data_IF_602488795429
#
_entry.id   IF_602488795429
#
_cell.length_a   1.000
_cell.length_b   1.000
_cell.length_c   1.000
_cell.angle_alpha   90.00
_cell.angle_beta   90.00
_cell.angle_gamma   90.00
#
_symmetry.space_group_name_H-M   'P 1'
#
loop_
_entity.id
_entity.type
_entity.pdbx_description
1 polymer ?
2 water ?
#
# COMPACT_ATOMS: atom_id res chain seq x y z
N UNK A 1 -3.03 11.23 -2.22
CA UNK A 1 -2.35 10.05 -2.72
C UNK A 1 -3.30 9.16 -3.51
N UNK A 2 -3.32 9.41 -4.80
CA UNK A 2 -4.19 8.66 -5.70
C UNK A 2 -3.35 8.13 -6.82
N UNK A 3 -3.60 6.89 -7.21
CA UNK A 3 -2.89 6.34 -8.38
C UNK A 3 -3.68 5.24 -9.02
N UNK A 4 -3.28 4.88 -10.22
CA UNK A 4 -4.09 4.02 -11.07
C UNK A 4 -3.80 2.53 -10.89
N UNK A 5 -4.05 2.02 -9.69
CA UNK A 5 -4.14 0.59 -9.43
C UNK A 5 -5.43 0.33 -8.74
N UNK A 6 -6.16 -0.71 -9.15
CA UNK A 6 -7.42 -1.03 -8.52
C UNK A 6 -7.38 -2.37 -7.81
N UNK A 7 -8.53 -2.79 -7.30
CA UNK A 7 -8.54 -4.05 -6.53
C UNK A 7 -8.17 -5.25 -7.42
N UNK A 8 -7.50 -6.22 -6.80
CA UNK A 8 -7.06 -7.45 -7.47
C UNK A 8 -8.18 -8.51 -7.56
N UNK A 9 -9.22 -8.34 -6.75
CA UNK A 9 -10.40 -9.22 -6.86
C UNK A 9 -11.63 -8.34 -6.64
N UNK A 10 -12.67 -8.48 -7.46
CA UNK A 10 -13.89 -7.74 -7.19
C UNK A 10 -14.59 -8.18 -5.92
N UNK A 11 -14.22 -9.33 -5.34
CA UNK A 11 -14.86 -9.71 -4.09
C UNK A 11 -14.41 -8.83 -2.95
N UNK A 12 -13.37 -8.00 -3.14
CA UNK A 12 -12.95 -7.10 -2.06
C UNK A 12 -13.82 -5.86 -1.91
N UNK A 13 -14.80 -5.67 -2.81
CA UNK A 13 -15.60 -4.45 -2.65
C UNK A 13 -16.43 -4.49 -1.37
N UNK A 14 -16.68 -3.29 -0.83
CA UNK A 14 -17.56 -3.18 0.33
C UNK A 14 -18.90 -2.61 -0.05
N UNK A 15 -18.95 -1.93 -1.20
CA UNK A 15 -20.18 -1.38 -1.74
C UNK A 15 -20.35 -2.05 -3.09
N UNK A 16 -21.20 -3.10 -3.17
CA UNK A 16 -21.29 -3.86 -4.41
C UNK A 16 -22.05 -3.08 -5.47
N UNK A 17 -22.86 -2.10 -5.13
CA UNK A 17 -23.56 -1.37 -6.18
C UNK A 17 -22.61 -0.45 -6.92
N UNK A 18 -21.71 0.20 -6.17
CA UNK A 18 -20.77 1.14 -6.81
C UNK A 18 -19.47 0.44 -7.21
N UNK A 19 -19.28 -0.78 -6.70
CA UNK A 19 -18.02 -1.53 -6.93
C UNK A 19 -16.80 -0.79 -6.41
N UNK A 20 -16.92 -0.40 -5.14
CA UNK A 20 -15.79 0.21 -4.48
C UNK A 20 -15.55 -0.45 -3.12
N UNK A 21 -14.30 -0.40 -2.70
CA UNK A 21 -13.89 -0.85 -1.37
C UNK A 21 -13.50 0.36 -0.55
N UNK A 22 -14.18 0.60 0.57
CA UNK A 22 -13.91 1.76 1.42
C UNK A 22 -13.67 1.31 2.84
N UNK A 23 -12.54 1.71 3.44
CA UNK A 23 -12.32 1.44 4.85
C UNK A 23 -11.76 2.68 5.52
N UNK A 24 -12.06 2.85 6.81
CA UNK A 24 -11.44 3.88 7.63
C UNK A 24 -10.52 3.24 8.68
N UNK A 25 -9.55 4.03 9.15
CA UNK A 25 -8.61 3.59 10.20
C UNK A 25 -8.03 2.23 9.77
N UNK A 26 -7.39 2.26 8.62
CA UNK A 26 -6.98 1.07 7.89
C UNK A 26 -5.49 0.82 8.03
N UNK A 27 -5.09 -0.43 8.27
CA UNK A 27 -3.67 -0.75 8.30
C UNK A 27 -3.19 -1.01 6.86
N UNK A 28 -1.90 -0.75 6.64
CA UNK A 28 -1.31 -0.75 5.29
C UNK A 28 -0.07 -1.62 5.25
N UNK A 29 -0.08 -2.65 4.42
CA UNK A 29 1.07 -3.56 4.25
C UNK A 29 1.67 -3.29 2.88
N UNK A 30 2.97 -2.94 2.86
CA UNK A 30 3.66 -2.50 1.65
C UNK A 30 4.76 -3.48 1.34
N UNK A 31 4.69 -4.19 0.22
CA UNK A 31 5.64 -5.29 -0.03
C UNK A 31 6.24 -5.12 -1.43
N UNK A 32 7.54 -4.89 -1.52
CA UNK A 32 8.23 -4.67 -2.79
C UNK A 32 8.77 -5.99 -3.35
N UNK A 33 7.85 -6.94 -3.43
CA UNK A 33 8.08 -8.28 -4.01
C UNK A 33 6.70 -8.95 -4.04
N UNK A 34 6.66 -10.16 -4.56
CA UNK A 34 5.38 -10.84 -4.67
C UNK A 34 5.03 -11.61 -3.38
N UNK A 35 3.72 -11.76 -3.14
CA UNK A 35 3.21 -12.58 -2.04
C UNK A 35 2.64 -13.83 -2.66
N UNK A 36 3.21 -15.01 -2.37
CA UNK A 36 2.73 -16.20 -3.07
C UNK A 36 1.64 -16.94 -2.31
N UNK A 37 1.68 -16.89 -0.97
CA UNK A 37 0.67 -17.56 -0.16
C UNK A 37 0.37 -16.78 1.12
N UNK A 38 -0.79 -17.05 1.73
CA UNK A 38 -1.15 -16.35 2.94
C UNK A 38 -0.19 -16.72 4.09
N UNK A 39 0.46 -17.90 4.01
CA UNK A 39 1.41 -18.28 5.03
C UNK A 39 2.53 -17.23 5.15
N UNK A 40 2.87 -16.63 4.01
CA UNK A 40 3.94 -15.63 3.92
C UNK A 40 3.65 -14.43 4.89
N UNK A 41 2.37 -14.16 5.15
CA UNK A 41 1.98 -12.97 5.89
C UNK A 41 1.05 -13.31 7.02
N UNK A 42 1.08 -14.58 7.46
CA UNK A 42 0.08 -14.94 8.49
C UNK A 42 0.17 -14.12 9.79
N UNK A 43 1.37 -13.74 10.18
CA UNK A 43 1.51 -12.94 11.41
C UNK A 43 0.79 -11.61 11.25
N UNK A 44 0.94 -11.01 10.07
CA UNK A 44 0.31 -9.71 9.77
C UNK A 44 -1.22 -9.87 9.76
N UNK A 45 -1.69 -10.96 9.15
CA UNK A 45 -3.14 -11.12 9.08
C UNK A 45 -3.68 -11.34 10.50
N UNK A 46 -2.92 -12.08 11.33
CA UNK A 46 -3.42 -12.32 12.67
C UNK A 46 -3.54 -11.04 13.46
N UNK A 47 -2.57 -10.15 13.22
CA UNK A 47 -2.56 -8.87 13.94
C UNK A 47 -3.75 -8.02 13.52
N UNK A 48 -4.04 -8.02 12.21
CA UNK A 48 -5.16 -7.22 11.75
C UNK A 48 -6.44 -7.77 12.35
N UNK A 49 -6.52 -9.11 12.44
CA UNK A 49 -7.75 -9.68 13.01
C UNK A 49 -7.84 -9.38 14.51
N UNK A 50 -6.72 -9.45 15.21
CA UNK A 50 -6.73 -9.23 16.66
C UNK A 50 -7.18 -7.78 16.96
N UNK A 51 -6.72 -6.83 16.16
CA UNK A 51 -7.12 -5.44 16.33
C UNK A 51 -8.37 -4.99 15.58
N UNK A 52 -9.05 -5.91 14.89
CA UNK A 52 -10.21 -5.62 14.06
C UNK A 52 -9.91 -4.47 13.12
N UNK A 53 -8.73 -4.54 12.50
CA UNK A 53 -8.34 -3.52 11.52
C UNK A 53 -8.61 -4.00 10.12
N UNK A 54 -9.23 -3.15 9.31
CA UNK A 54 -9.08 -3.37 7.87
C UNK A 54 -7.63 -3.32 7.45
N UNK A 55 -7.34 -4.01 6.37
CA UNK A 55 -5.98 -4.11 5.85
C UNK A 55 -5.97 -3.93 4.35
N UNK A 56 -5.13 -2.99 3.88
CA UNK A 56 -4.84 -2.79 2.47
C UNK A 56 -3.46 -3.35 2.23
N UNK A 57 -3.35 -4.29 1.29
CA UNK A 57 -2.10 -4.90 0.92
C UNK A 57 -1.67 -4.39 -0.45
N UNK A 58 -0.47 -3.84 -0.54
CA UNK A 58 0.12 -3.42 -1.83
C UNK A 58 1.31 -4.29 -2.07
N UNK A 59 1.34 -5.07 -3.16
CA UNK A 59 2.50 -5.92 -3.42
C UNK A 59 2.82 -5.91 -4.89
N UNK A 60 4.00 -6.42 -5.25
CA UNK A 60 4.34 -6.52 -6.66
C UNK A 60 3.25 -7.31 -7.38
N UNK A 61 2.82 -8.40 -6.73
CA UNK A 61 1.67 -9.22 -7.12
C UNK A 61 1.23 -9.99 -5.91
N UNK A 62 -0.08 -10.18 -5.75
CA UNK A 62 -0.58 -11.17 -4.80
C UNK A 62 -1.03 -12.36 -5.66
N UNK A 63 -0.32 -13.47 -5.57
CA UNK A 63 -0.53 -14.61 -6.46
C UNK A 63 -1.84 -15.33 -6.12
N UNK A 64 -2.30 -16.14 -7.04
CA UNK A 64 -3.57 -16.82 -6.94
C UNK A 64 -3.89 -17.54 -5.65
N UNK A 65 -2.94 -18.27 -5.16
CA UNK A 65 -3.17 -18.96 -3.91
C UNK A 65 -3.50 -18.02 -2.76
N UNK A 66 -2.65 -17.00 -2.62
CA UNK A 66 -2.84 -16.07 -1.52
C UNK A 66 -4.14 -15.31 -1.74
N UNK A 67 -4.39 -14.92 -2.99
CA UNK A 67 -5.59 -14.16 -3.27
C UNK A 67 -6.85 -14.95 -2.91
N UNK A 68 -6.86 -16.24 -3.24
CA UNK A 68 -8.01 -17.07 -2.91
C UNK A 68 -8.20 -17.15 -1.41
N UNK A 69 -7.10 -17.26 -0.66
CA UNK A 69 -7.27 -17.29 0.81
C UNK A 69 -7.84 -15.96 1.35
N UNK A 70 -7.31 -14.84 0.83
CA UNK A 70 -7.80 -13.55 1.28
C UNK A 70 -9.28 -13.40 0.94
N UNK A 71 -9.70 -13.82 -0.27
CA UNK A 71 -11.08 -13.69 -0.65
C UNK A 71 -12.00 -14.55 0.22
N UNK A 72 -11.60 -15.79 0.50
CA UNK A 72 -12.46 -16.62 1.32
C UNK A 72 -12.62 -16.03 2.70
N UNK A 73 -11.52 -15.51 3.27
CA UNK A 73 -11.64 -14.91 4.58
C UNK A 73 -12.45 -13.63 4.60
N UNK A 74 -12.38 -12.87 3.50
CA UNK A 74 -13.18 -11.67 3.40
C UNK A 74 -14.68 -12.03 3.31
N UNK A 75 -14.99 -13.04 2.48
CA UNK A 75 -16.39 -13.41 2.31
C UNK A 75 -17.00 -13.92 3.62
N UNK A 76 -16.22 -14.67 4.40
CA UNK A 76 -16.68 -15.19 5.66
C UNK A 76 -16.83 -14.10 6.73
N UNK A 77 -16.27 -12.92 6.49
CA UNK A 77 -16.29 -11.86 7.49
C UNK A 77 -15.16 -11.94 8.51
N UNK A 78 -14.20 -12.84 8.28
CA UNK A 78 -13.05 -13.02 9.20
C UNK A 78 -12.05 -11.87 9.06
N UNK A 79 -11.88 -11.41 7.83
CA UNK A 79 -10.83 -10.43 7.52
C UNK A 79 -11.45 -9.31 6.68
N UNK A 80 -11.16 -8.08 7.02
CA UNK A 80 -11.56 -6.93 6.18
C UNK A 80 -10.33 -6.58 5.41
N UNK A 81 -10.18 -7.10 4.22
CA UNK A 81 -8.91 -6.98 3.48
C UNK A 81 -9.17 -6.62 2.03
N UNK A 82 -8.23 -5.88 1.46
CA UNK A 82 -8.25 -5.60 0.03
C UNK A 82 -6.79 -5.62 -0.43
N UNK A 83 -6.53 -6.16 -1.60
CA UNK A 83 -5.19 -6.18 -2.19
C UNK A 83 -5.18 -5.45 -3.49
N UNK A 84 -4.09 -4.74 -3.74
CA UNK A 84 -3.85 -4.12 -5.04
C UNK A 84 -2.41 -4.44 -5.46
N UNK A 85 -2.14 -4.34 -6.78
CA UNK A 85 -0.76 -4.30 -7.24
C UNK A 85 -0.15 -2.96 -6.88
N UNK A 86 1.10 -2.97 -6.47
CA UNK A 86 1.83 -1.73 -6.21
C UNK A 86 1.92 -0.93 -7.49
N UNK A 87 1.83 0.38 -7.38
CA UNK A 87 1.89 1.20 -8.59
C UNK A 87 3.27 1.20 -9.24
N UNK A 88 3.25 1.34 -10.57
CA UNK A 88 4.46 1.47 -11.33
C UNK A 88 5.21 0.17 -11.52
N UNK A 89 6.42 0.29 -12.06
CA UNK A 89 7.29 -0.85 -12.34
C UNK A 89 8.71 -0.55 -11.89
N UNK A 90 9.52 -1.59 -11.67
CA UNK A 90 10.92 -1.36 -11.43
C UNK A 90 11.24 -0.39 -10.29
N UNK A 91 12.28 0.40 -10.53
CA UNK A 91 12.74 1.38 -9.54
C UNK A 91 11.65 2.34 -9.20
N UNK A 92 10.78 2.68 -10.16
CA UNK A 92 9.72 3.62 -9.82
C UNK A 92 8.76 2.98 -8.81
N UNK A 93 8.41 1.71 -9.02
CA UNK A 93 7.56 0.98 -8.08
C UNK A 93 8.17 1.06 -6.67
N UNK A 94 9.48 0.80 -6.57
CA UNK A 94 10.10 0.90 -5.23
C UNK A 94 10.03 2.30 -4.61
N UNK A 95 10.18 3.31 -5.45
CA UNK A 95 10.11 4.69 -4.95
C UNK A 95 8.72 5.03 -4.48
N UNK A 96 7.70 4.63 -5.27
CA UNK A 96 6.31 4.91 -4.87
C UNK A 96 5.98 4.19 -3.58
N UNK A 97 6.41 2.92 -3.43
CA UNK A 97 6.10 2.23 -2.19
C UNK A 97 6.73 2.94 -1.02
N UNK A 98 7.96 3.46 -1.20
CA UNK A 98 8.57 4.19 -0.07
C UNK A 98 7.83 5.51 0.23
N UNK A 99 7.32 6.20 -0.81
CA UNK A 99 6.52 7.38 -0.58
C UNK A 99 5.31 7.03 0.30
N UNK A 100 4.61 5.95 -0.09
CA UNK A 100 3.41 5.56 0.64
C UNK A 100 3.77 5.09 2.06
N UNK A 101 4.94 4.45 2.23
CA UNK A 101 5.36 4.06 3.58
C UNK A 101 5.54 5.32 4.43
N UNK A 102 6.17 6.36 3.87
CA UNK A 102 6.37 7.57 4.63
C UNK A 102 5.03 8.23 4.96
N UNK A 103 4.10 8.27 3.99
CA UNK A 103 2.81 8.90 4.29
C UNK A 103 2.05 8.19 5.41
N UNK A 104 2.16 6.86 5.44
CA UNK A 104 1.34 6.05 6.34
C UNK A 104 2.11 5.59 7.57
N UNK A 105 3.39 5.90 7.72
CA UNK A 105 4.14 5.39 8.86
C UNK A 105 4.39 3.90 8.80
N UNK A 106 4.38 3.35 7.59
CA UNK A 106 4.68 1.95 7.37
C UNK A 106 6.12 1.72 6.99
N UNK A 107 6.46 0.45 6.80
CA UNK A 107 7.83 0.04 6.43
C UNK A 107 7.70 -0.84 5.20
N UNK A 108 8.41 -0.51 4.11
CA UNK A 108 8.39 -1.37 2.93
C UNK A 108 9.14 -2.65 3.23
N UNK A 109 8.47 -3.78 2.98
CA UNK A 109 9.12 -5.09 3.13
C UNK A 109 9.80 -5.44 1.82
N UNK A 110 11.11 -5.71 1.87
CA UNK A 110 11.85 -5.86 0.62
C UNK A 110 12.38 -7.25 0.52
N UNK A 111 12.83 -7.61 -0.68
CA UNK A 111 13.59 -8.84 -0.88
C UNK A 111 15.03 -8.56 -0.44
N UNK A 112 15.43 -9.18 0.67
CA UNK A 112 16.81 -9.13 1.20
C UNK A 112 17.11 -7.88 2.06
N UNK A 113 16.92 -6.69 1.51
CA UNK A 113 17.14 -5.46 2.28
C UNK A 113 16.18 -5.31 3.48
N UNK A 114 16.66 -5.65 4.69
CA UNK A 114 15.86 -5.50 5.91
C UNK A 114 15.10 -6.76 6.33
N UNK A 115 13.98 -6.57 7.03
CA UNK A 115 13.16 -7.70 7.45
C UNK A 115 12.48 -8.38 6.25
N UNK A 116 12.47 -9.71 6.27
CA UNK A 116 11.85 -10.45 5.18
C UNK A 116 10.38 -10.63 5.50
N UNK A 117 9.64 -11.02 4.48
CA UNK A 117 8.20 -11.18 4.54
C UNK A 117 7.72 -12.15 5.64
N UNK A 118 8.20 -13.39 5.61
CA UNK A 118 7.75 -14.40 6.58
C UNK A 118 8.07 -14.00 8.03
N UNK A 119 9.11 -13.19 8.24
CA UNK A 119 9.41 -12.77 9.59
C UNK A 119 8.98 -11.34 9.89
N UNK A 120 8.24 -10.70 8.97
CA UNK A 120 7.69 -9.39 9.25
C UNK A 120 6.58 -9.45 10.29
N UNK A 121 6.58 -8.48 11.19
CA UNK A 121 5.52 -8.35 12.18
C UNK A 121 4.67 -7.15 11.88
N UNK A 122 3.70 -6.91 12.75
CA UNK A 122 2.82 -5.81 12.52
C UNK A 122 3.51 -4.47 12.70
N UNK A 123 4.75 -4.44 13.17
CA UNK A 123 5.48 -3.20 13.23
C UNK A 123 5.65 -2.55 11.85
N UNK A 124 5.58 -3.34 10.78
CA UNK A 124 5.74 -2.76 9.43
C UNK A 124 4.48 -2.07 8.93
N UNK A 125 3.36 -2.23 9.62
CA UNK A 125 2.10 -1.74 9.05
C UNK A 125 2.05 -0.21 9.16
N UNK A 126 1.63 0.42 8.08
CA UNK A 126 1.25 1.82 8.14
C UNK A 126 -0.23 1.94 8.53
N UNK A 127 -0.71 3.15 8.70
CA UNK A 127 -2.10 3.41 9.05
C UNK A 127 -2.58 4.57 8.21
N UNK A 128 -3.79 4.46 7.69
CA UNK A 128 -4.43 5.50 6.92
C UNK A 128 -5.78 5.87 7.53
N UNK A 129 -6.16 7.14 7.48
CA UNK A 129 -7.49 7.58 7.96
C UNK A 129 -8.55 6.91 7.08
N UNK A 130 -8.32 6.88 5.75
CA UNK A 130 -9.31 6.31 4.84
C UNK A 130 -8.62 5.78 3.61
N UNK A 131 -9.13 4.68 3.07
CA UNK A 131 -8.72 4.21 1.77
C UNK A 131 -9.98 3.99 0.93
N UNK A 132 -9.86 4.24 -0.38
CA UNK A 132 -10.95 3.97 -1.31
C UNK A 132 -10.36 3.33 -2.54
N UNK A 133 -10.78 2.12 -2.87
CA UNK A 133 -10.26 1.35 -3.96
C UNK A 133 -11.38 1.07 -4.95
N UNK A 134 -11.18 1.42 -6.21
CA UNK A 134 -12.16 1.12 -7.24
C UNK A 134 -11.56 0.09 -8.18
N UNK A 135 -12.26 -0.20 -9.29
CA UNK A 135 -11.69 -1.14 -10.26
C UNK A 135 -10.34 -0.68 -10.79
N UNK A 136 -10.15 0.64 -10.89
CA UNK A 136 -8.93 1.12 -11.54
C UNK A 136 -8.07 2.02 -10.68
N UNK A 137 -8.52 2.39 -9.49
CA UNK A 137 -7.81 3.48 -8.76
C UNK A 137 -7.77 3.23 -7.29
N UNK A 138 -6.74 3.77 -6.65
CA UNK A 138 -6.58 3.71 -5.19
C UNK A 138 -6.38 5.09 -4.66
N UNK A 139 -7.08 5.44 -3.59
CA UNK A 139 -6.89 6.67 -2.84
C UNK A 139 -6.55 6.32 -1.39
N UNK A 140 -5.46 6.89 -0.89
CA UNK A 140 -5.05 6.74 0.50
C UNK A 140 -5.01 8.10 1.16
N UNK A 141 -5.79 8.27 2.24
CA UNK A 141 -5.76 9.51 2.99
C UNK A 141 -4.99 9.27 4.26
N UNK A 142 -3.89 10.00 4.46
CA UNK A 142 -3.12 9.79 5.66
C UNK A 142 -3.84 10.30 6.92
N UNK A 143 -3.37 9.88 8.09
CA UNK A 143 -4.05 10.29 9.31
C UNK A 143 -3.28 11.38 10.06
N UNK A 144 -2.33 12.01 9.38
CA UNK A 144 -1.62 13.15 9.94
C UNK A 144 -0.52 12.82 10.93
N UNK A 145 -0.19 11.55 11.08
CA UNK A 145 0.79 11.19 12.11
C UNK A 145 2.23 11.32 11.66
N UNK A 146 2.41 11.59 10.37
CA UNK A 146 3.76 11.58 9.81
C UNK A 146 4.09 12.86 9.11
N UNK A 147 3.56 13.96 9.61
CA UNK A 147 3.71 15.24 8.92
C UNK A 147 5.16 15.63 8.70
N UNK A 148 6.02 15.46 9.71
CA UNK A 148 7.42 15.82 9.57
C UNK A 148 8.12 14.93 8.55
N UNK A 149 7.82 13.63 8.58
CA UNK A 149 8.46 12.70 7.67
C UNK A 149 8.03 13.03 6.24
N UNK A 150 6.73 13.31 6.04
CA UNK A 150 6.27 13.64 4.70
C UNK A 150 6.91 14.93 4.22
N UNK A 151 6.99 15.94 5.09
CA UNK A 151 7.66 17.17 4.70
C UNK A 151 9.10 16.92 4.23
N UNK A 152 9.82 16.09 5.00
CA UNK A 152 11.19 15.81 4.63
C UNK A 152 11.27 15.04 3.30
N UNK A 153 10.35 14.10 3.08
CA UNK A 153 10.33 13.38 1.80
C UNK A 153 10.04 14.28 0.61
N UNK A 154 9.11 15.21 0.78
CA UNK A 154 8.90 16.20 -0.28
C UNK A 154 10.19 17.00 -0.57
N UNK A 155 10.91 17.43 0.47
CA UNK A 155 12.15 18.18 0.20
C UNK A 155 13.20 17.28 -0.49
N UNK A 156 13.20 16.06 -0.02
CA UNK A 156 13.99 15.03 -0.68
C UNK A 156 13.82 14.85 -2.29
N UNK A 157 12.52 14.76 -2.55
CA UNK A 157 12.14 14.62 -3.94
C UNK A 157 12.50 15.87 -4.72
N UNK A 158 12.39 17.04 -4.07
CA UNK A 158 12.80 18.29 -4.75
C UNK A 158 14.32 18.31 -4.95
N UNK A 159 15.10 17.77 -4.00
CA UNK A 159 16.55 17.69 -4.26
C UNK A 159 16.86 16.71 -5.42
N UNK A 160 16.07 15.64 -5.56
CA UNK A 160 16.27 14.72 -6.68
C UNK A 160 15.93 15.45 -7.98
N UNK A 161 14.92 16.30 -7.92
CA UNK A 161 14.53 17.13 -9.05
C UNK A 161 15.74 17.98 -9.46
N UNK A 162 16.48 18.50 -8.48
CA UNK A 162 17.71 19.26 -8.81
C UNK A 162 18.86 18.41 -9.37
N UNK A 163 18.87 17.11 -9.09
CA UNK A 163 19.91 16.24 -9.56
C UNK A 163 19.61 15.61 -10.92
N UNK A 164 18.45 15.91 -11.50
CA UNK A 164 18.15 15.52 -12.89
C UNK A 164 17.80 16.74 -13.71
N UNK A 165 18.19 16.77 -14.97
CA UNK A 165 17.68 17.85 -15.82
C UNK A 165 16.92 17.27 -17.00
N UNK A 166 16.51 16.01 -16.89
CA UNK A 166 15.55 15.48 -17.83
C UNK A 166 14.16 15.88 -17.37
N UNK A 167 13.48 16.63 -18.24
CA UNK A 167 12.23 17.26 -17.88
C UNK A 167 11.18 16.24 -17.51
N UNK A 168 11.15 15.14 -18.23
CA UNK A 168 10.14 14.11 -17.99
C UNK A 168 10.25 13.60 -16.55
N UNK A 169 11.48 13.40 -16.12
CA UNK A 169 11.69 12.87 -14.78
C UNK A 169 11.45 13.95 -13.74
N UNK A 170 11.82 15.19 -14.04
CA UNK A 170 11.46 16.28 -13.12
C UNK A 170 9.93 16.30 -12.92
N UNK A 171 9.19 15.97 -13.98
CA UNK A 171 7.74 16.00 -13.92
C UNK A 171 7.18 14.85 -13.09
N UNK A 172 7.72 13.66 -13.29
CA UNK A 172 7.28 12.51 -12.49
C UNK A 172 7.56 12.77 -11.00
N UNK A 173 8.69 13.41 -10.74
CA UNK A 173 9.01 13.77 -9.37
C UNK A 173 7.99 14.79 -8.79
N UNK A 174 7.63 15.79 -9.58
CA UNK A 174 6.65 16.79 -9.12
C UNK A 174 5.30 16.14 -8.83
N UNK A 175 4.89 15.19 -9.66
CA UNK A 175 3.69 14.41 -9.36
C UNK A 175 3.76 13.63 -8.03
N UNK A 176 4.93 13.08 -7.72
CA UNK A 176 5.07 12.47 -6.41
C UNK A 176 4.90 13.49 -5.29
N UNK A 177 5.47 14.69 -5.49
CA UNK A 177 5.27 15.72 -4.48
C UNK A 177 3.79 16.05 -4.30
N UNK A 178 3.06 16.20 -5.41
CA UNK A 178 1.63 16.47 -5.30
C UNK A 178 0.87 15.36 -4.56
N UNK A 179 1.24 14.11 -4.83
CA UNK A 179 0.54 13.02 -4.17
C UNK A 179 0.81 12.96 -2.67
N UNK A 180 1.95 13.50 -2.25
CA UNK A 180 2.24 13.58 -0.80
C UNK A 180 1.73 14.86 -0.15
N UNK A 181 1.16 15.77 -0.95
CA UNK A 181 0.67 17.08 -0.49
C UNK A 181 -0.84 17.15 -0.36
#
# INVERSE_FOLDING_TARGET
SQFERGYTSPYFVTDPERMICEYENCKILLVDKKISTARDIITILESAIRGNYPLLIMAEEVEQEALATLVVNKLRGTLKVVAIKAPGFGERRSSYLEDIAILTGGTVVRDEMGVSLEQATDAVLGTAAKITITKERTTVVGDGSTAADVAARVKQIRNLQMQTDQDYEREKLQERIARLSGG
#
